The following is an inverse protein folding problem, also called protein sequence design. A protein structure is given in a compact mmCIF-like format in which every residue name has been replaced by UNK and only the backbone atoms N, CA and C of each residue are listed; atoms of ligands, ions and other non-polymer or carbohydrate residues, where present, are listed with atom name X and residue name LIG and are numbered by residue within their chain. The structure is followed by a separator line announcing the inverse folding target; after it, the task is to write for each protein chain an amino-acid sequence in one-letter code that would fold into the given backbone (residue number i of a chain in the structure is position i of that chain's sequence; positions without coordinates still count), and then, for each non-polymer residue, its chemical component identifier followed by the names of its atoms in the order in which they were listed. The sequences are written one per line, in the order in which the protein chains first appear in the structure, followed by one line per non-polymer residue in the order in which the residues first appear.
data_IF_382486369274
#
_entry.id   IF_382486369274
#
_cell.length_a   1.000
_cell.length_b   1.000
_cell.length_c   1.000
_cell.angle_alpha   90.00
_cell.angle_beta   90.00
_cell.angle_gamma   90.00
#
_symmetry.space_group_name_H-M   'P 1'
#
loop_
_entity.id
_entity.type
_entity.pdbx_description
1 polymer ?
#
# COMPACT_ATOMS: atom_id res chain seq x y z
N UNK A 1 -15.35 17.48 -28.71
CA UNK A 1 -15.00 16.04 -29.30
C UNK A 1 -14.15 15.76 -27.80
N UNK A 2 -14.74 14.87 -27.17
CA UNK A 2 -14.37 14.04 -25.87
C UNK A 2 -13.96 12.75 -26.23
N UNK A 3 -11.95 13.19 -26.21
CA UNK A 3 -11.51 12.15 -26.65
C UNK A 3 -11.03 11.14 -25.06
N UNK A 4 -11.51 9.82 -25.99
CA UNK A 4 -11.79 8.88 -24.55
C UNK A 4 -10.35 8.59 -24.23
N UNK A 5 -10.12 8.47 -22.76
CA UNK A 5 -9.12 8.54 -22.15
C UNK A 5 -8.45 6.82 -22.30
N UNK A 6 -7.53 6.35 -22.75
CA UNK A 6 -6.71 5.68 -22.98
C UNK A 6 -5.41 5.36 -21.99
N UNK A 7 -5.11 3.85 -21.51
CA UNK A 7 -4.27 4.00 -21.05
C UNK A 7 -4.26 2.71 -20.42
N UNK A 8 -4.11 2.18 -18.73
CA UNK A 8 -3.67 0.56 -18.27
C UNK A 8 -4.03 1.34 -16.40
N UNK A 9 -4.43 0.31 -15.47
CA UNK A 9 -4.28 0.66 -14.07
C UNK A 9 -4.18 -0.80 -13.95
N UNK A 10 -3.04 -1.03 -13.23
CA UNK A 10 -2.40 -2.06 -12.18
C UNK A 10 -2.73 -2.26 -10.71
N UNK A 11 -3.56 -3.26 -10.69
CA UNK A 11 -3.72 -3.81 -9.06
C UNK A 11 -3.21 -4.70 -8.46
N UNK A 12 -2.40 -5.03 -7.40
CA UNK A 12 -1.85 -5.90 -7.12
C UNK A 12 -0.87 -6.09 -5.67
N UNK A 13 -0.33 -6.61 -5.50
CA UNK A 13 0.15 -6.66 -4.05
C UNK A 13 1.82 -6.45 -4.09
N UNK A 14 2.04 -5.68 -5.13
CA UNK A 14 3.31 -5.18 -5.50
C UNK A 14 3.73 -3.97 -4.40
N UNK A 15 4.16 -4.05 -3.61
CA UNK A 15 4.84 -3.03 -2.89
C UNK A 15 5.86 -2.16 -3.49
N UNK A 16 6.31 -0.67 -3.64
CA UNK A 16 7.51 -0.47 -4.40
C UNK A 16 8.56 -0.17 -3.82
N UNK A 17 9.26 -1.10 -4.19
CA UNK A 17 10.65 -2.14 -3.91
C UNK A 17 10.91 -2.84 -4.97
N UNK A 18 12.15 -3.17 -5.07
CA UNK A 18 12.86 -4.06 -6.06
C UNK A 18 12.87 -5.56 -5.87
N UNK A 19 12.58 -5.28 -4.56
CA UNK A 19 12.04 -7.33 -3.94
C UNK A 19 10.89 -7.75 -4.68
N UNK A 20 9.72 -7.15 -5.16
CA UNK A 20 8.38 -7.40 -5.92
C UNK A 20 8.36 -6.89 -6.96
N UNK A 21 9.63 -6.03 -7.67
CA UNK A 21 9.30 -5.54 -9.42
C UNK A 21 10.62 -6.05 -10.25
N UNK A 22 11.84 -6.58 -8.96
CA UNK A 22 13.04 -7.08 -9.35
C UNK A 22 14.21 -5.70 -10.04
N UNK A 23 15.50 -6.49 -10.04
CA UNK A 23 16.35 -5.59 -10.56
C UNK A 23 17.33 -6.60 -11.70
N UNK A 24 17.96 -5.75 -12.07
CA UNK A 24 18.71 -6.62 -13.28
C UNK A 24 20.03 -6.46 -12.74
N UNK A 25 20.79 -7.42 -13.01
CA UNK A 25 21.70 -7.93 -12.40
C UNK A 25 22.45 -8.47 -14.15
N UNK A 26 24.00 -7.91 -13.85
CA UNK A 26 24.57 -8.10 -15.00
C UNK A 26 25.18 -9.61 -14.80
N UNK A 27 25.83 -10.86 -15.13
CA UNK A 27 26.66 -11.73 -14.81
C UNK A 27 28.37 -10.95 -14.52
N UNK A 28 28.81 -10.66 -13.71
CA UNK A 28 30.31 -10.38 -14.01
C UNK A 28 31.27 -11.83 -14.12
N UNK A 29 30.79 -12.61 -14.80
CA UNK A 29 31.31 -14.26 -15.03
C UNK A 29 31.70 -14.49 -16.46
N UNK A 30 31.58 -13.29 -17.45
CA UNK A 30 31.85 -13.69 -18.28
C UNK A 30 33.44 -14.30 -18.34
N UNK A 31 33.50 -14.97 -18.72
CA UNK A 31 34.77 -16.17 -19.14
C UNK A 31 35.43 -15.32 -20.51
N UNK A 32 36.06 -14.62 -20.40
CA UNK A 32 37.10 -14.09 -21.45
C UNK A 32 37.40 -14.29 -22.37
N UNK A 33 36.43 -15.24 -22.95
CA UNK A 33 37.02 -16.13 -24.60
C UNK A 33 37.47 -15.10 -25.62
N UNK A 34 38.60 -14.99 -25.20
CA UNK A 34 39.86 -14.18 -26.21
C UNK A 34 39.57 -14.86 -27.65
N UNK A 35 38.32 -13.84 -28.02
CA UNK A 35 37.93 -14.34 -29.36
C UNK A 35 37.25 -13.20 -30.29
N UNK A 36 37.62 -12.83 -31.36
CA UNK A 36 37.28 -11.68 -32.08
C UNK A 36 35.77 -12.02 -32.85
N UNK A 37 34.88 -11.77 -31.98
CA UNK A 37 33.25 -11.22 -32.69
C UNK A 37 32.65 -10.67 -32.06
N UNK A 38 32.22 -9.12 -32.61
CA UNK A 38 31.24 -8.06 -32.35
C UNK A 38 30.05 -8.82 -32.69
N UNK A 39 29.13 -9.48 -31.31
CA UNK A 39 28.09 -10.10 -31.52
C UNK A 39 27.56 -8.94 -29.76
N UNK A 40 26.52 -8.36 -30.28
CA UNK A 40 26.00 -7.46 -29.08
C UNK A 40 24.98 -8.83 -28.34
N UNK A 41 26.07 -8.93 -26.94
CA UNK A 41 25.14 -10.01 -26.03
C UNK A 41 24.38 -9.49 -24.85
N UNK A 42 23.03 -8.97 -25.62
CA UNK A 42 21.71 -9.05 -25.05
C UNK A 42 21.61 -9.79 -23.72
N UNK A 43 21.93 -11.14 -24.12
CA UNK A 43 22.07 -12.42 -23.39
C UNK A 43 22.24 -12.46 -21.66
N UNK A 44 22.96 -11.15 -21.26
CA UNK A 44 23.81 -11.41 -20.00
C UNK A 44 23.14 -10.49 -19.18
N UNK A 45 21.80 -10.29 -19.27
CA UNK A 45 21.39 -9.47 -18.34
C UNK A 45 20.03 -10.41 -17.58
N UNK A 46 20.03 -10.79 -16.19
CA UNK A 46 18.99 -11.30 -15.48
C UNK A 46 18.16 -10.47 -14.52
N UNK A 47 16.98 -10.77 -14.59
CA UNK A 47 16.27 -9.85 -13.31
C UNK A 47 16.49 -10.61 -12.11
N UNK A 48 16.91 -10.80 -10.70
CA UNK A 48 16.41 -10.61 -9.98
C UNK A 48 15.29 -10.26 -9.20
N UNK A 49 14.11 -10.90 -8.81
CA UNK A 49 12.85 -10.88 -8.19
C UNK A 49 13.11 -11.86 -6.59
N UNK A 50 12.12 -11.29 -5.67
CA UNK A 50 12.77 -11.68 -4.49
C UNK A 50 11.37 -11.96 -3.76
N UNK A 51 10.39 -11.59 -4.18
CA UNK A 51 9.36 -11.97 -3.51
C UNK A 51 8.00 -12.64 -4.12
N UNK A 52 7.32 -13.54 -4.32
CA UNK A 52 6.38 -13.64 -4.89
C UNK A 52 5.28 -13.03 -5.06
N UNK A 53 4.71 -12.25 -5.72
CA UNK A 53 3.85 -11.36 -5.67
C UNK A 53 2.77 -11.66 -7.08
N UNK A 54 1.56 -10.99 -7.35
CA UNK A 54 0.41 -11.34 -8.05
C UNK A 54 -0.14 -9.83 -8.31
N UNK A 55 -0.58 -9.52 -9.66
CA UNK A 55 -1.50 -8.43 -10.14
C UNK A 55 -2.40 -8.66 -11.07
N UNK A 56 -3.30 -7.73 -11.45
CA UNK A 56 -4.15 -7.56 -12.66
C UNK A 56 -3.69 -6.36 -13.23
N UNK A 57 -3.66 -6.57 -14.52
CA UNK A 57 -3.98 -5.25 -15.43
C UNK A 57 -5.23 -4.81 -15.89
N UNK A 58 -5.51 -3.84 -16.00
CA UNK A 58 -7.13 -3.28 -16.77
C UNK A 58 -6.32 -2.81 -17.65
N UNK A 59 -6.65 -3.07 -19.28
CA UNK A 59 -5.84 -2.15 -20.32
C UNK A 59 -7.21 -1.74 -20.85
N UNK A 60 -6.77 -0.47 -21.30
CA UNK A 60 -7.77 0.89 -21.82
C UNK A 60 -7.40 0.82 -23.37
N UNK A 61 -7.60 0.42 -24.42
CA UNK A 61 -6.81 0.71 -25.96
C UNK A 61 -7.24 1.87 -26.28
N UNK A 62 -6.45 2.98 -27.05
CA UNK A 62 -7.03 3.96 -28.14
C UNK A 62 -8.17 3.66 -28.43
N UNK A 63 -9.16 4.70 -28.87
CA UNK A 63 -10.59 4.32 -29.07
C UNK A 63 -9.93 4.46 -30.83
N UNK A 64 -10.03 3.10 -31.30
CA UNK A 64 -9.54 3.04 -32.91
C UNK A 64 -10.45 3.73 -33.71
N UNK A 65 -10.15 4.49 -34.85
CA UNK A 65 -10.70 5.16 -35.67
C UNK A 65 -12.08 4.10 -36.43
N UNK A 66 -13.41 4.06 -35.83
CA UNK A 66 -14.54 3.74 -37.09
C UNK A 66 -13.95 1.90 -37.42
N UNK A 67 -14.76 0.66 -36.48
CA UNK A 67 -14.93 -0.64 -36.61
C UNK A 67 -15.93 -0.80 -36.13
N UNK A 68 -16.83 -0.94 -36.64
CA UNK A 68 -18.75 -1.47 -36.51
C UNK A 68 -18.81 -1.92 -35.12
N UNK A 69 -19.26 -1.70 -34.13
CA UNK A 69 -19.80 -2.44 -33.40
C UNK A 69 -20.54 -0.90 -31.90
N UNK A 70 -22.20 -1.14 -31.37
CA UNK A 70 -23.00 -0.61 -30.34
C UNK A 70 -22.38 -1.70 -29.11
N UNK A 71 -20.81 -1.72 -28.91
CA UNK A 71 -19.97 -2.22 -27.54
C UNK A 71 -19.81 -1.08 -26.61
N UNK A 72 -20.29 -0.80 -25.83
CA UNK A 72 -20.13 0.17 -24.81
C UNK A 72 -18.85 -0.28 -24.51
N UNK A 73 -17.97 0.82 -24.76
CA UNK A 73 -16.54 0.43 -24.57
C UNK A 73 -16.39 1.10 -23.16
N UNK A 74 -15.78 0.47 -22.40
CA UNK A 74 -15.20 0.90 -21.09
C UNK A 74 -14.13 1.63 -21.33
N UNK A 75 -14.22 2.77 -21.32
CA UNK A 75 -12.93 3.82 -20.77
C UNK A 75 -12.01 3.96 -19.46
N UNK A 76 -11.14 4.24 -19.57
CA UNK A 76 -9.94 4.72 -18.45
C UNK A 76 -10.64 5.43 -17.58
N UNK A 77 -11.23 6.24 -17.41
CA UNK A 77 -12.48 7.32 -16.53
C UNK A 77 -13.43 6.31 -15.71
N UNK A 78 -13.98 5.21 -16.60
CA UNK A 78 -15.22 4.12 -15.78
C UNK A 78 -14.53 3.73 -14.80
N UNK A 79 -12.94 3.69 -14.42
CA UNK A 79 -12.52 3.47 -13.50
C UNK A 79 -12.46 3.51 -12.05
N UNK A 80 -13.37 3.39 -10.93
CA UNK A 80 -13.22 3.89 -9.62
C UNK A 80 -11.97 3.79 -8.77
N UNK A 81 -11.57 4.71 -8.41
CA UNK A 81 -10.27 4.51 -7.32
C UNK A 81 -10.74 4.83 -6.26
N UNK A 82 -9.84 4.11 -4.94
CA UNK A 82 -10.32 4.22 -3.60
C UNK A 82 -9.59 5.53 -3.42
N UNK A 83 -9.32 6.47 -3.71
CA UNK A 83 -8.53 7.91 -3.39
C UNK A 83 -8.64 9.01 -4.42
N UNK A 84 -8.87 10.11 -4.05
CA UNK A 84 -9.47 11.03 -4.41
C UNK A 84 -8.18 11.62 -5.50
N UNK A 85 -8.43 11.78 -7.15
CA UNK A 85 -8.09 12.18 -8.05
C UNK A 85 -8.06 13.82 -8.69
N UNK A 86 -6.83 14.44 -8.77
CA UNK A 86 -5.47 14.55 -9.17
C UNK A 86 -5.25 13.86 -7.41
N UNK A 87 -3.83 13.23 -7.67
CA UNK A 87 -3.31 13.14 -6.37
C UNK A 87 -2.85 14.67 -5.47
N UNK A 88 -3.44 14.68 -4.75
CA UNK A 88 -3.03 16.10 -3.39
C UNK A 88 -1.26 16.21 -3.89
N UNK A 89 -0.43 17.46 -3.75
CA UNK A 89 0.47 17.62 -3.69
C UNK A 89 1.30 17.70 -2.18
N UNK A 90 2.37 16.86 -1.95
CA UNK A 90 2.77 17.07 -0.55
C UNK A 90 3.37 18.61 0.12
N UNK A 91 2.99 19.39 1.10
CA UNK A 91 3.53 20.51 1.53
C UNK A 91 4.34 20.95 1.78
N UNK A 92 5.15 22.38 2.14
CA UNK A 92 6.28 22.19 2.45
C UNK A 92 7.16 21.97 3.77
N UNK A 93 6.05 21.30 4.08
CA UNK A 93 6.19 20.76 5.85
C UNK A 93 5.97 19.43 5.74
N UNK A 94 4.99 18.88 4.97
CA UNK A 94 5.13 17.50 4.72
C UNK A 94 6.42 16.23 4.34
N UNK A 95 6.29 15.31 5.21
CA UNK A 95 7.15 14.26 4.93
C UNK A 95 6.72 13.32 4.85
N UNK A 96 7.29 12.24 4.11
CA UNK A 96 6.75 10.87 4.07
C UNK A 96 6.65 10.14 5.31
N UNK A 97 5.55 9.25 5.62
CA UNK A 97 5.51 8.45 6.45
C UNK A 97 6.04 7.24 6.44
N UNK A 98 7.61 7.66 7.11
CA UNK A 98 8.33 6.47 7.38
C UNK A 98 8.21 6.13 8.91
N UNK A 99 8.74 5.11 8.90
CA UNK A 99 8.70 4.96 10.45
C UNK A 99 9.24 5.82 11.61
N UNK A 100 10.67 6.15 11.16
CA UNK A 100 11.34 6.87 12.54
C UNK A 100 10.77 8.44 12.04
N UNK A 101 9.84 8.78 11.02
CA UNK A 101 9.51 10.30 10.50
C UNK A 101 8.06 10.07 11.89
N UNK A 102 7.53 9.00 11.79
CA UNK A 102 5.98 9.10 12.70
C UNK A 102 6.30 8.54 14.13
N UNK A 103 7.77 7.52 14.52
CA UNK A 103 8.31 7.96 15.42
C UNK A 103 8.46 9.21 16.19
N UNK A 104 9.11 10.34 15.72
CA UNK A 104 9.34 11.43 16.11
C UNK A 104 7.98 12.04 15.95
N UNK A 105 7.17 12.24 15.51
CA UNK A 105 6.37 12.54 15.33
C UNK A 105 5.51 12.27 16.50
N UNK A 106 5.26 11.40 16.67
CA UNK A 106 4.80 11.28 18.01
C UNK A 106 5.43 11.23 19.73
N UNK A 107 6.81 11.54 18.97
CA UNK A 107 7.26 12.03 20.59
C UNK A 107 7.57 13.33 21.00
N UNK A 108 7.72 14.12 19.44
CA UNK A 108 6.88 15.43 19.33
C UNK A 108 5.50 15.99 19.92
N UNK A 109 4.51 15.16 19.67
CA UNK A 109 3.36 15.22 20.57
C UNK A 109 2.87 15.18 21.68
N UNK A 110 3.99 13.58 21.91
CA UNK A 110 4.31 13.96 24.10
C UNK A 110 4.59 14.57 25.02
N UNK A 111 6.00 15.37 24.09
CA UNK A 111 6.50 16.29 24.70
C UNK A 111 6.05 17.32 24.93
N UNK A 112 5.20 17.75 23.53
CA UNK A 112 4.05 19.23 23.82
C UNK A 112 2.78 19.02 24.72
N UNK A 113 2.43 17.49 24.73
CA UNK A 113 1.51 17.59 25.77
C UNK A 113 2.06 17.98 27.33
N UNK A 114 3.23 17.31 27.73
CA UNK A 114 3.66 17.36 28.94
C UNK A 114 4.21 18.61 28.91
N UNK A 115 4.22 19.31 27.93
CA UNK A 115 4.72 21.12 28.46
C UNK A 115 3.38 21.76 28.35
N UNK A 116 2.24 21.29 27.55
CA UNK A 116 1.21 21.74 28.42
C UNK A 116 0.73 21.89 29.50
N UNK A 117 1.04 20.27 29.76
CA UNK A 117 0.33 19.68 31.31
C UNK A 117 1.35 20.70 32.42
N UNK A 118 2.33 20.38 31.98
CA UNK A 118 3.45 21.32 32.90
C UNK A 118 2.87 23.12 33.23
N UNK A 119 2.39 23.66 32.16
CA UNK A 119 2.05 24.90 31.99
C UNK A 119 0.52 24.95 32.91
N UNK A 120 0.03 23.86 32.49
CA UNK A 120 -1.52 23.71 33.52
C UNK A 120 -1.26 23.45 34.65
N UNK A 121 -0.36 22.94 35.44
CA UNK A 121 0.21 22.95 36.68
C UNK A 121 0.50 23.88 37.24
N UNK A 122 1.34 24.83 36.54
CA UNK A 122 2.18 26.06 37.11
C UNK A 122 1.02 27.01 37.03
N UNK A 123 -0.07 26.80 36.81
CA UNK A 123 -1.44 27.75 36.84
C UNK A 123 -1.95 27.26 37.88
N UNK A 124 -2.30 26.13 37.76
CA UNK A 124 -3.11 25.41 38.75
C UNK A 124 -2.99 25.63 40.17
N UNK A 125 -1.05 25.31 40.57
CA UNK A 125 -0.60 26.11 41.81
C UNK A 125 -0.98 26.78 42.32
N UNK A 126 -1.65 28.09 41.87
CA UNK A 126 -2.49 29.00 42.54
C UNK A 126 -3.57 29.08 43.17
N UNK A 127 -4.30 27.68 42.85
CA UNK A 127 -5.37 27.21 43.09
C UNK A 127 -5.30 25.75 44.03
N UNK A 128 -5.98 25.59 45.06
CA UNK A 128 -6.27 24.62 45.89
C UNK A 128 -5.66 23.40 45.97
N UNK A 129 -5.12 23.18 47.48
CA UNK A 129 -5.11 22.20 48.49
C UNK A 129 -5.97 20.78 48.22
N UNK A 130 -5.19 19.90 48.65
CA UNK A 130 -5.49 18.54 49.14
C UNK A 130 -6.72 17.54 49.28
N UNK A 131 -6.79 16.76 48.41
CA UNK A 131 -7.71 15.22 48.71
C UNK A 131 -7.20 14.16 47.22
N UNK A 132 -7.68 12.79 47.85
CA UNK A 132 -6.16 12.27 47.50
C UNK A 132 -6.68 11.12 46.06
N UNK A 133 -5.72 10.02 46.43
CA UNK A 133 -5.51 8.56 45.30
C UNK A 133 -6.91 8.08 45.26
N UNK A 134 -7.28 7.67 43.87
CA UNK A 134 -7.85 6.27 43.54
C UNK A 134 -7.85 5.64 42.67
N UNK A 135 -7.07 4.32 43.35
CA UNK A 135 -6.62 3.26 42.40
C UNK A 135 -7.18 2.60 40.69
N UNK A 136 -6.09 2.69 39.62
CA UNK A 136 -6.28 1.95 38.53
C UNK A 136 -7.36 0.63 38.86
N UNK A 137 -7.83 0.27 37.64
CA UNK A 137 -8.35 -1.43 37.20
C UNK A 137 -8.73 -1.04 35.93
N UNK A 138 -7.94 -1.65 35.16
CA UNK A 138 -7.92 -2.38 34.32
C UNK A 138 -8.74 -3.31 33.82
N UNK A 139 -9.69 -3.19 33.57
CA UNK A 139 -10.74 -4.63 32.89
C UNK A 139 -10.32 -5.27 31.18
N UNK A 140 -8.77 -5.90 31.31
CA UNK A 140 -9.05 -6.78 30.60
C UNK A 140 -10.09 -8.13 30.64
N UNK A 141 -10.61 -8.02 29.68
CA UNK A 141 -11.58 -9.43 29.24
C UNK A 141 -11.95 -9.65 27.88
N UNK A 142 -11.40 -10.81 26.98
CA UNK A 142 -12.28 -11.22 26.68
C UNK A 142 -12.46 -10.98 24.87
N UNK A 143 -11.87 -10.22 23.88
CA UNK A 143 -12.25 -10.00 22.87
C UNK A 143 -11.95 -10.65 21.63
N UNK A 144 -10.90 -11.70 22.06
CA UNK A 144 -10.16 -12.17 21.26
C UNK A 144 -10.35 -13.43 20.52
N UNK A 145 -11.25 -14.62 21.19
CA UNK A 145 -11.73 -15.40 21.14
C UNK A 145 -12.57 -15.54 20.43
N UNK A 146 -14.02 -14.48 20.28
CA UNK A 146 -15.08 -14.35 19.39
C UNK A 146 -14.76 -13.93 18.05
N UNK A 147 -13.98 -13.07 17.43
CA UNK A 147 -13.01 -12.64 16.14
C UNK A 147 -12.90 -13.44 15.47
N UNK A 148 -12.19 -14.41 16.20
CA UNK A 148 -11.41 -15.48 15.53
C UNK A 148 -12.37 -16.72 14.49
N UNK A 149 -13.87 -17.02 15.61
CA UNK A 149 -14.71 -17.78 15.23
C UNK A 149 -16.00 -16.92 13.89
N UNK A 150 -15.67 -15.83 14.11
CA UNK A 150 -16.36 -15.51 12.92
C UNK A 150 -15.90 -15.08 11.92
N UNK A 151 -14.61 -14.73 11.63
CA UNK A 151 -13.21 -14.46 10.57
C UNK A 151 -13.33 -16.60 9.92
N UNK A 152 -13.53 -17.49 10.74
CA UNK A 152 -13.64 -18.72 10.61
C UNK A 152 -14.78 -18.94 9.40
N UNK A 153 -16.15 -18.81 9.91
CA UNK A 153 -17.18 -19.02 9.61
C UNK A 153 -17.25 -18.19 8.01
N UNK A 154 -17.09 -16.65 8.29
CA UNK A 154 -16.72 -16.16 6.94
C UNK A 154 -15.56 -16.52 5.79
N UNK A 155 -14.93 -17.46 6.33
CA UNK A 155 -13.70 -17.87 5.25
C UNK A 155 -14.44 -18.87 4.81
N UNK A 156 -15.10 -19.91 5.47
CA UNK A 156 -15.74 -21.15 5.09
C UNK A 156 -17.09 -20.65 4.26
N UNK A 157 -17.94 -19.42 4.11
CA UNK A 157 -18.85 -18.77 3.56
C UNK A 157 -18.40 -18.68 2.21
N UNK A 158 -17.11 -18.10 2.14
CA UNK A 158 -16.77 -17.90 0.59
C UNK A 158 -15.76 -19.28 0.16
N UNK A 159 -15.36 -19.86 0.75
CA UNK A 159 -15.07 -20.92 -0.09
C UNK A 159 -15.70 -22.51 -0.75
N UNK A 160 -16.95 -22.43 0.19
CA UNK A 160 -18.09 -23.25 -0.55
C UNK A 160 -19.04 -22.54 -1.68
N UNK A 161 -18.59 -21.63 -1.85
CA UNK A 161 -19.60 -20.79 -3.54
C UNK A 161 -18.31 -21.26 -4.75
N UNK A 162 -17.21 -21.55 -4.47
CA UNK A 162 -16.23 -21.53 -5.34
C UNK A 162 -16.15 -23.31 -6.01
N UNK A 163 -16.63 -24.41 -4.50
CA UNK A 163 -16.70 -25.76 -5.00
C UNK A 163 -18.27 -25.76 -6.17
N UNK A 164 -19.28 -24.88 -5.21
CA UNK A 164 -20.28 -25.13 -6.34
C UNK A 164 -20.01 -24.24 -7.53
N UNK A 165 -19.33 -23.95 -8.34
CA UNK A 165 -18.68 -23.19 -9.34
C UNK A 165 -17.93 -24.77 -10.37
N UNK A 166 -17.73 -25.52 -9.76
CA UNK A 166 -16.56 -26.30 -10.37
C UNK A 166 -17.36 -27.42 -10.69
N UNK A 167 -19.28 -27.69 -10.26
CA UNK A 167 -19.35 -28.97 -10.57
C UNK A 167 -20.64 -28.72 -11.64
N UNK A 168 -19.70 -29.05 -12.90
CA UNK A 168 -21.11 -29.00 -14.49
C UNK A 168 -19.69 -30.15 -15.23
#
# INVERSE_FOLDING_TARGET
MDSSSFGWVYCGSHNFSAAAWGRPISNPFGIKTTGTHKADSCFDQRLHICNYELGIIFIFPPSATKGNGNQSSTNLDDVVLPFVMPAPKYGPRDRPATTQAMTEALAELTEQEHEKLAAATNTEEMIEEELPDEEEAVEVTDHVAEEKEEEKAYAELLWSQVDSSQSC
#
